data_IF_776102814702
#
_entry.id   IF_776102814702
#
_cell.length_a   1.000
_cell.length_b   1.000
_cell.length_c   1.000
_cell.angle_alpha   90.00
_cell.angle_beta   90.00
_cell.angle_gamma   90.00
#
_symmetry.space_group_name_H-M   'P 1'
#
loop_
_entity.id
_entity.type
_entity.pdbx_description
1 polymer ?
#
# COMPACT_ATOMS: atom_id res chain seq x y z
N UNK A 1 -15.41 -19.06 6.06
CA UNK A 1 -14.14 -19.29 5.84
C UNK A 1 -13.83 -18.88 4.29
N UNK A 2 -14.29 -17.66 3.88
CA UNK A 2 -14.04 -17.31 2.51
C UNK A 2 -13.75 -16.10 2.19
N UNK A 3 -13.58 -14.90 3.71
CA UNK A 3 -13.09 -13.43 3.67
C UNK A 3 -11.93 -13.36 3.26
N UNK A 4 -10.77 -14.41 3.40
CA UNK A 4 -9.73 -13.92 2.78
C UNK A 4 -8.60 -14.14 2.00
N UNK A 5 -9.68 -14.53 0.57
CA UNK A 5 -9.20 -14.83 -0.27
C UNK A 5 -9.77 -13.67 -1.55
N UNK A 6 -10.14 -12.48 -1.71
CA UNK A 6 -10.93 -11.38 -2.09
C UNK A 6 -9.86 -10.00 -2.75
N UNK A 7 -8.99 -9.95 -1.50
CA UNK A 7 -7.57 -9.11 -2.11
C UNK A 7 -6.66 -9.61 -3.22
N UNK A 8 -6.85 -10.66 -3.79
CA UNK A 8 -6.12 -10.67 -5.00
C UNK A 8 -5.90 -10.35 -6.24
N UNK A 9 -7.25 -9.96 -6.12
CA UNK A 9 -7.90 -9.79 -7.93
C UNK A 9 -8.46 -8.69 -7.87
N UNK A 10 -7.51 -7.71 -8.12
CA UNK A 10 -8.25 -5.85 -9.01
C UNK A 10 -6.73 -5.81 -9.21
N UNK A 11 -6.57 -6.11 -10.53
CA UNK A 11 -5.30 -5.69 -11.19
C UNK A 11 -6.32 -4.97 -12.63
N UNK A 12 -6.74 -4.01 -12.17
CA UNK A 12 -7.28 -3.16 -13.68
C UNK A 12 -6.05 -3.40 -14.69
N UNK A 13 -6.22 -3.98 -15.63
CA UNK A 13 -5.59 -4.04 -17.04
C UNK A 13 -5.61 -2.45 -17.82
N UNK A 14 -4.75 -2.25 -18.31
CA UNK A 14 -5.00 -0.88 -19.42
C UNK A 14 -6.18 -1.46 -20.22
N UNK A 15 -6.57 -0.42 -20.35
CA UNK A 15 -7.23 0.37 -21.43
C UNK A 15 -7.11 -0.10 -22.98
N UNK A 16 -7.40 -1.50 -23.38
CA UNK A 16 -7.30 -1.31 -24.88
C UNK A 16 -8.14 0.07 -25.66
N UNK A 17 -6.73 0.56 -26.30
CA UNK A 17 -6.92 1.60 -27.14
C UNK A 17 -7.00 0.93 -28.37
N UNK A 18 -8.37 0.97 -29.30
CA UNK A 18 -8.80 0.86 -30.87
C UNK A 18 -7.83 0.72 -31.96
N UNK A 19 -7.27 -0.89 -32.42
CA UNK A 19 -6.47 -1.11 -33.51
C UNK A 19 -6.32 0.14 -34.59
N UNK A 20 -5.23 0.19 -34.91
CA UNK A 20 -4.73 0.61 -36.42
C UNK A 20 -3.80 -0.04 -37.24
N UNK A 21 -4.00 -0.49 -38.29
CA UNK A 21 -3.42 -1.00 -39.29
C UNK A 21 -2.11 -1.34 -39.16
N UNK A 22 -1.03 -2.35 -39.68
CA UNK A 22 -0.11 -2.84 -39.40
C UNK A 22 0.95 -2.63 -40.99
N UNK A 23 1.98 -1.27 -40.77
CA UNK A 23 3.22 -1.39 -42.28
C UNK A 23 3.67 -3.10 -42.73
N UNK A 24 3.74 -3.23 -43.78
CA UNK A 24 4.59 -4.05 -44.18
C UNK A 24 6.64 -4.40 -44.04
N UNK A 25 6.96 -5.06 -43.93
CA UNK A 25 8.13 -6.41 -43.62
C UNK A 25 9.29 -5.59 -44.60
N UNK A 26 10.44 -4.70 -43.60
CA UNK A 26 11.77 -4.14 -44.52
C UNK A 26 12.87 -5.33 -43.41
N UNK A 27 13.86 -5.40 -44.43
CA UNK A 27 14.48 -6.17 -43.96
C UNK A 27 15.92 -6.11 -42.92
N UNK A 28 16.33 -6.86 -42.39
CA UNK A 28 17.85 -7.01 -41.68
C UNK A 28 18.95 -5.91 -41.77
N UNK A 29 19.48 -5.48 -41.01
CA UNK A 29 21.15 -6.18 -40.90
C UNK A 29 21.80 -5.66 -39.40
N UNK A 30 22.74 -5.97 -39.28
CA UNK A 30 23.56 -5.64 -38.38
C UNK A 30 24.02 -5.77 -36.76
N UNK A 31 24.24 -7.22 -36.06
CA UNK A 31 25.00 -6.69 -34.75
C UNK A 31 26.02 -6.07 -34.28
N UNK A 32 26.24 -5.25 -33.16
CA UNK A 32 27.15 -5.47 -32.51
C UNK A 32 26.56 -5.68 -30.98
N UNK A 33 28.37 -6.61 -30.16
CA UNK A 33 27.52 -7.17 -28.72
C UNK A 33 27.42 -5.95 -28.04
N UNK A 34 26.82 -6.41 -26.73
CA UNK A 34 26.85 -5.67 -25.50
C UNK A 34 26.05 -4.77 -25.04
N UNK A 35 24.72 -5.63 -24.34
CA UNK A 35 24.20 -5.09 -23.72
C UNK A 35 22.89 -5.75 -22.88
N UNK A 36 23.36 -6.06 -21.64
CA UNK A 36 22.05 -6.90 -20.79
C UNK A 36 20.85 -5.94 -21.25
N UNK A 37 19.56 -7.04 -20.91
CA UNK A 37 18.31 -6.63 -21.24
C UNK A 37 17.99 -5.88 -20.00
N UNK A 38 18.45 -4.88 -19.51
CA UNK A 38 17.84 -4.45 -18.44
C UNK A 38 17.65 -3.21 -18.26
N UNK A 39 16.29 -2.94 -18.44
CA UNK A 39 15.61 -1.56 -17.79
C UNK A 39 14.06 -2.31 -18.10
N UNK A 40 13.66 -2.03 -17.23
CA UNK A 40 11.88 -1.50 -16.94
C UNK A 40 11.70 -0.39 -18.35
N UNK A 41 10.86 -0.47 -19.36
CA UNK A 41 10.57 1.08 -19.90
C UNK A 41 9.76 1.67 -19.25
N UNK A 42 10.72 2.50 -18.36
CA UNK A 42 10.40 3.42 -17.55
C UNK A 42 9.53 4.73 -17.70
N UNK A 43 9.55 4.96 -19.81
CA UNK A 43 9.56 6.01 -20.22
C UNK A 43 7.36 6.48 -19.86
N UNK A 44 6.61 4.94 -19.32
CA UNK A 44 5.08 5.14 -19.16
C UNK A 44 4.43 5.56 -17.65
N UNK A 45 5.97 5.89 -16.80
CA UNK A 45 5.89 5.55 -15.29
C UNK A 45 5.39 4.33 -14.80
N UNK A 46 5.30 3.76 -13.22
CA UNK A 46 5.08 2.54 -13.23
C UNK A 46 4.68 2.84 -11.43
N UNK A 47 3.76 1.85 -11.05
CA UNK A 47 3.03 1.77 -9.86
C UNK A 47 3.43 0.82 -9.10
N UNK A 48 3.51 1.05 -7.69
CA UNK A 48 4.13 -0.53 -6.73
C UNK A 48 3.07 -0.27 -5.66
N UNK A 49 2.63 -1.99 -5.87
CA UNK A 49 1.78 -2.05 -4.55
C UNK A 49 2.07 -3.15 -3.58
N UNK A 50 1.41 -2.70 -2.59
CA UNK A 50 1.58 -3.73 -1.27
C UNK A 50 -0.02 -4.24 -1.20
N UNK A 51 -0.08 -5.80 -0.93
CA UNK A 51 -1.13 -6.44 -1.03
C UNK A 51 -1.79 -6.79 0.61
N UNK A 52 -2.75 -6.99 0.83
CA UNK A 52 -3.26 -7.12 2.22
C UNK A 52 -2.56 -8.68 3.12
N UNK A 53 -2.08 -8.80 4.04
CA UNK A 53 -1.52 -9.84 4.61
C UNK A 53 -1.66 -9.93 6.15
N UNK A 54 -2.35 -8.79 7.16
CA UNK A 54 -2.40 -9.39 8.48
C UNK A 54 -1.46 -9.31 9.09
N UNK A 55 -1.38 -10.16 9.71
CA UNK A 55 0.21 -10.43 10.63
C UNK A 55 1.31 -10.35 10.81
N UNK A 56 1.32 -10.71 8.75
CA UNK A 56 1.97 -10.94 8.06
C UNK A 56 3.44 -9.33 7.54
N UNK A 57 2.34 -8.48 7.86
CA UNK A 57 2.53 -6.71 7.94
C UNK A 57 3.95 -6.92 7.59
N UNK A 58 4.87 -7.38 8.99
CA UNK A 58 6.69 -7.33 8.68
C UNK A 58 6.80 -7.72 7.67
N UNK A 59 6.62 -8.65 6.61
CA UNK A 59 6.91 -8.78 5.30
C UNK A 59 7.10 -7.73 4.49
N UNK A 60 6.06 -7.09 4.32
CA UNK A 60 6.43 -5.60 3.35
C UNK A 60 7.14 -4.53 4.33
N UNK A 61 7.03 -4.71 5.46
CA UNK A 61 8.62 -3.68 5.80
C UNK A 61 9.59 -4.02 5.71
N UNK A 62 10.01 -5.50 5.14
CA UNK A 62 11.33 -6.05 4.74
C UNK A 62 11.15 -5.64 3.86
N UNK A 63 10.55 -5.62 2.63
CA UNK A 63 10.61 -5.93 1.48
C UNK A 63 10.84 -4.58 0.83
N UNK A 64 10.02 -3.18 1.19
CA UNK A 64 10.40 -2.16 1.79
C UNK A 64 11.45 -1.71 1.79
N UNK A 65 12.27 -2.06 3.05
CA UNK A 65 13.26 -1.66 3.67
C UNK A 65 14.51 -2.27 2.27
N UNK A 66 14.37 -3.02 1.98
CA UNK A 66 15.34 -3.73 0.97
C UNK A 66 15.11 -3.19 -0.17
N UNK A 67 13.99 -2.52 -1.50
CA UNK A 67 14.13 -1.66 -1.99
C UNK A 67 14.37 -0.38 -1.87
N UNK A 68 13.98 0.43 -0.34
CA UNK A 68 14.89 1.69 -0.03
C UNK A 68 16.44 1.65 0.13
N UNK A 69 17.37 0.46 0.40
CA UNK A 69 18.47 0.77 0.55
C UNK A 69 19.07 -0.02 -0.97
N UNK A 70 18.62 -0.98 -1.90
CA UNK A 70 19.14 -1.60 -2.63
C UNK A 70 18.77 -0.98 -4.23
N UNK A 71 17.43 -0.49 -4.68
CA UNK A 71 16.93 -0.18 -5.12
C UNK A 71 15.86 1.48 -5.25
N UNK A 72 16.30 2.43 -4.21
CA UNK A 72 15.48 3.09 -3.60
C UNK A 72 14.47 3.90 -5.24
N UNK A 73 15.31 3.74 -6.20
CA UNK A 73 14.62 4.50 -7.28
C UNK A 73 13.39 4.10 -7.59
N UNK A 74 13.17 2.77 -7.53
CA UNK A 74 11.50 1.85 -7.79
C UNK A 74 10.51 2.81 -6.71
N UNK A 75 10.68 3.12 -5.77
CA UNK A 75 10.40 3.55 -4.39
C UNK A 75 10.07 5.12 -4.77
N UNK A 76 10.56 5.63 -5.03
CA UNK A 76 10.68 7.43 -5.55
C UNK A 76 10.43 7.66 -6.66
N UNK A 77 10.44 6.92 -7.72
CA UNK A 77 10.22 7.03 -9.36
C UNK A 77 8.87 6.43 -9.66
N UNK A 78 8.35 5.79 -8.53
CA UNK A 78 7.28 5.42 -9.11
C UNK A 78 6.16 6.65 -8.43
N UNK A 79 4.58 6.05 -9.62
CA UNK A 79 3.59 7.44 -10.01
C UNK A 79 3.03 7.40 -8.78
N UNK A 80 2.59 6.44 -8.33
CA UNK A 80 2.15 5.97 -6.95
C UNK A 80 1.78 4.82 -6.33
N UNK A 81 1.86 4.78 -5.12
CA UNK A 81 1.85 3.59 -3.88
C UNK A 81 0.44 3.27 -3.96
N UNK A 82 0.09 1.74 -4.30
CA UNK A 82 -1.45 1.39 -4.10
C UNK A 82 -0.88 0.02 -2.13
N UNK A 83 -2.31 0.13 -1.71
CA UNK A 83 -2.04 -0.63 -0.60
C UNK A 83 -3.19 -1.21 -0.16
N UNK A 84 -3.34 -2.36 0.23
CA UNK A 84 -4.58 -2.99 1.10
C UNK A 84 -4.10 -3.21 2.43
N UNK A 85 -5.08 -3.37 3.50
CA UNK A 85 -4.99 -3.95 4.71
C UNK A 85 -3.19 -3.55 5.06
N UNK A 86 -2.49 -4.45 5.85
CA UNK A 86 -1.37 -4.56 6.50
C UNK A 86 -0.13 -3.25 5.43
N UNK A 87 -0.45 -3.83 4.04
CA UNK A 87 0.22 -2.88 3.00
C UNK A 87 -0.16 -1.44 2.89
N UNK A 88 -1.33 -0.99 3.47
CA UNK A 88 -1.90 0.43 3.09
C UNK A 88 -1.15 0.85 4.46
N UNK A 89 -0.20 0.11 5.45
CA UNK A 89 0.31 0.71 6.69
C UNK A 89 2.02 0.90 5.63
N UNK A 90 2.21 -0.09 5.17
CA UNK A 90 3.41 0.04 4.63
C UNK A 90 4.04 1.04 3.40
N UNK A 91 2.55 0.88 2.78
CA UNK A 91 2.57 2.09 1.74
C UNK A 91 2.59 3.62 1.95
N UNK A 92 1.53 4.02 3.31
CA UNK A 92 1.25 4.98 3.46
C UNK A 92 2.94 5.37 4.17
N UNK A 93 3.46 4.94 4.82
CA UNK A 93 5.05 5.20 5.52
C UNK A 93 5.96 5.33 4.47
N UNK A 94 5.69 4.86 3.48
CA UNK A 94 7.00 5.23 2.29
C UNK A 94 6.05 6.05 1.35
N UNK A 95 4.93 6.58 1.17
CA UNK A 95 4.08 7.95 0.22
C UNK A 95 4.66 8.82 1.26
N UNK A 96 4.48 8.73 3.00
CA UNK A 96 4.86 10.15 3.75
C UNK A 96 5.95 10.41 4.33
N UNK A 97 7.29 9.88 3.38
CA UNK A 97 8.80 9.48 3.77
C UNK A 97 8.95 9.22 5.25
N UNK A 98 8.15 8.49 6.34
CA UNK A 98 8.51 8.40 7.48
C UNK A 98 9.19 7.28 7.79
N UNK A 99 10.00 7.06 8.86
CA UNK A 99 10.71 6.47 8.97
C UNK A 99 10.92 4.44 9.24
N UNK A 100 10.37 3.51 8.17
CA UNK A 100 10.48 2.43 7.64
C UNK A 100 10.66 1.95 9.13
N UNK A 101 12.11 1.96 9.81
CA UNK A 101 12.47 1.13 11.29
C UNK A 101 11.73 1.51 12.27
N UNK A 102 10.82 2.81 12.47
CA UNK A 102 9.91 3.01 13.57
C UNK A 102 8.76 1.93 12.85
N UNK A 103 8.41 1.88 12.01
CA UNK A 103 6.70 1.23 11.27
C UNK A 103 7.52 0.22 11.54
N UNK A 104 8.36 -0.85 11.74
CA UNK A 104 9.05 -2.05 12.17
C UNK A 104 9.02 -2.10 13.23
N UNK A 105 9.51 -1.53 14.45
CA UNK A 105 9.24 -1.27 15.96
C UNK A 105 7.58 -1.54 15.99
N UNK A 106 7.06 -0.57 15.93
CA UNK A 106 5.43 -0.92 16.14
C UNK A 106 4.51 -2.47 15.43
N UNK A 107 4.89 -2.41 14.41
CA UNK A 107 4.52 -3.92 14.05
C UNK A 107 4.69 -5.20 14.92
N UNK A 108 6.54 -4.94 15.35
CA UNK A 108 6.27 -5.71 16.68
C UNK A 108 5.93 -5.88 18.43
N UNK A 109 5.49 -4.24 17.97
CA UNK A 109 4.84 -3.82 19.78
C UNK A 109 3.38 -4.33 19.53
N UNK A 110 2.80 -4.07 18.52
CA UNK A 110 1.80 -4.96 18.19
C UNK A 110 1.43 -6.39 18.36
N UNK A 111 2.63 -6.93 17.42
CA UNK A 111 2.97 -8.27 17.60
C UNK A 111 2.92 -8.61 19.16
N UNK A 112 3.60 -7.86 19.74
CA UNK A 112 3.98 -8.44 21.27
C UNK A 112 2.93 -8.29 22.35
N UNK A 113 2.05 -6.90 22.03
CA UNK A 113 1.10 -6.64 23.02
C UNK A 113 -0.32 -8.04 22.42
N UNK A 114 -0.86 -8.16 21.39
CA UNK A 114 -1.06 -9.37 20.78
C UNK A 114 -0.72 -10.81 21.70
N UNK A 115 0.30 -11.07 21.63
CA UNK A 115 0.96 -12.37 22.17
C UNK A 115 1.04 -12.58 23.91
N UNK A 116 0.74 -11.32 24.46
CA UNK A 116 0.53 -11.15 25.92
C UNK A 116 -0.64 -11.45 26.58
N UNK A 117 -1.62 -12.12 26.00
CA UNK A 117 -2.80 -12.22 26.31
C UNK A 117 -3.38 -13.75 25.78
N UNK A 118 -3.70 -14.27 27.12
CA UNK A 118 -4.30 -15.79 26.66
C UNK A 118 -4.99 -16.02 25.65
N UNK A 119 -6.02 -14.85 25.07
CA UNK A 119 -6.80 -14.75 24.08
C UNK A 119 -5.93 -14.42 22.76
N UNK A 120 -4.85 -13.97 22.83
CA UNK A 120 -4.17 -13.51 21.74
C UNK A 120 -4.33 -12.01 21.06
N UNK A 121 -5.11 -12.17 19.78
CA UNK A 121 -5.38 -10.50 19.64
C UNK A 121 -7.37 -10.84 19.64
N UNK A 122 -7.80 -11.51 20.16
CA UNK A 122 -9.60 -12.01 20.19
C UNK A 122 -9.54 -11.36 21.39
N UNK A 123 -8.69 -10.97 22.42
CA UNK A 123 -8.76 -10.34 23.98
C UNK A 123 -9.38 -9.32 23.76
N UNK A 124 -10.55 -9.50 24.79
CA UNK A 124 -11.54 -7.89 24.84
C UNK A 124 -10.52 -6.82 25.19
N UNK A 125 -9.63 -6.95 26.11
CA UNK A 125 -8.43 -5.82 26.02
C UNK A 125 -7.23 -5.62 25.06
N UNK A 126 -7.36 -6.12 24.10
CA UNK A 126 -6.51 -6.07 23.02
C UNK A 126 -7.32 -4.82 22.13
N UNK A 127 -6.76 -3.65 22.13
CA UNK A 127 -7.31 -2.57 21.49
C UNK A 127 -6.10 -2.57 19.78
N UNK A 128 -6.68 -3.16 18.93
CA UNK A 128 -5.37 -2.48 17.71
C UNK A 128 -5.45 -1.19 17.48
N UNK A 129 -6.77 -1.18 17.56
CA UNK A 129 -6.65 0.25 16.84
C UNK A 129 -6.03 1.58 17.65
N UNK A 130 -6.34 1.13 19.11
CA UNK A 130 -5.46 2.39 20.18
C UNK A 130 -3.83 2.14 19.84
N UNK A 131 -3.23 1.18 19.88
CA UNK A 131 -1.89 0.79 19.23
C UNK A 131 -1.55 1.17 17.97
N UNK A 132 -2.46 1.15 17.13
CA UNK A 132 -1.71 1.52 15.90
C UNK A 132 -2.29 3.20 15.72
N UNK A 133 -3.01 3.67 16.01
CA UNK A 133 -3.59 4.90 16.15
C UNK A 133 -2.21 5.86 17.30
N UNK A 134 -1.81 5.50 17.91
CA UNK A 134 -0.42 6.35 18.87
C UNK A 134 0.86 5.75 17.96
N UNK A 135 0.91 4.60 17.22
CA UNK A 135 1.97 4.64 16.56
C UNK A 135 2.10 5.85 15.45
N UNK A 136 1.07 5.32 14.60
CA UNK A 136 0.87 6.09 13.46
C UNK A 136 1.15 7.88 13.69
N UNK A 137 0.18 8.17 14.93
CA UNK A 137 0.60 9.85 15.20
C UNK A 137 2.13 10.03 15.97
N UNK A 138 2.72 9.17 16.49
CA UNK A 138 3.88 9.35 16.81
C UNK A 138 4.85 9.44 15.55
N UNK A 139 4.52 8.49 14.37
CA UNK A 139 5.58 8.23 13.41
C UNK A 139 5.64 8.98 12.43
N UNK A 140 4.61 9.21 11.90
CA UNK A 140 4.04 10.53 10.85
C UNK A 140 4.29 11.59 10.74
N UNK A 141 4.74 12.26 10.10
CA UNK A 141 4.82 13.59 10.00
C UNK A 141 3.91 14.42 10.02
N UNK A 142 3.73 15.73 10.56
CA UNK A 142 2.69 16.28 10.47
C UNK A 142 1.84 16.74 8.92
N UNK A 143 3.08 16.54 8.13
CA UNK A 143 2.49 16.93 6.54
C UNK A 143 2.31 15.22 5.95
N UNK A 144 1.96 14.40 6.75
CA UNK A 144 2.18 13.26 5.91
C UNK A 144 0.79 13.00 5.04
N UNK A 145 -0.22 13.90 5.18
CA UNK A 145 -1.22 14.18 3.98
C UNK A 145 -0.98 14.54 3.54
N UNK A 146 -0.10 15.64 3.13
CA UNK A 146 -0.16 16.28 2.10
C UNK A 146 1.30 15.18 0.91
N UNK A 147 1.98 14.83 1.55
CA UNK A 147 2.72 13.81 0.51
C UNK A 147 2.86 12.89 0.28
N UNK A 148 1.75 12.10 1.03
CA UNK A 148 0.59 11.11 0.80
C UNK A 148 -0.44 11.10 -0.46
N UNK A 149 -1.35 12.71 -0.25
CA UNK A 149 -2.19 12.62 -1.03
C UNK A 149 -1.73 12.80 -2.68
N UNK A 150 -2.59 11.85 -4.12
CA UNK A 150 -2.33 11.82 -4.79
C UNK A 150 -0.94 11.07 -5.50
N UNK A 151 -0.35 10.48 -4.31
CA UNK A 151 0.42 9.28 -4.46
C UNK A 151 0.41 8.26 -3.62
N UNK A 152 -0.91 8.05 -2.57
CA UNK A 152 -0.98 6.52 -1.73
C UNK A 152 -2.32 6.56 -2.38
N UNK A 153 -2.80 5.42 -2.95
CA UNK A 153 -3.84 4.81 -2.92
C UNK A 153 -4.47 3.52 -2.23
N UNK A 154 -5.19 4.14 -1.11
CA UNK A 154 -5.54 2.81 0.11
C UNK A 154 -6.99 2.17 -0.66
N UNK A 155 -6.92 0.64 -0.83
CA UNK A 155 -8.13 0.33 -1.32
C UNK A 155 -8.89 -0.35 0.33
N UNK A 156 -10.12 0.34 -0.12
CA UNK A 156 -11.05 0.08 1.07
C UNK A 156 -11.95 -0.66 0.76
N UNK A 157 -12.86 -1.76 1.60
CA UNK A 157 -14.03 -2.28 1.16
C UNK A 157 -15.13 -1.62 1.77
N UNK A 158 -16.32 -0.63 0.97
CA UNK A 158 -17.18 -0.38 1.86
C UNK A 158 -18.16 -1.69 2.36
N UNK A 159 -18.69 -1.22 3.34
CA UNK A 159 -19.43 -2.52 4.29
C UNK A 159 -20.69 -2.49 3.52
N UNK A 160 -21.86 -1.24 3.36
CA UNK A 160 -22.88 -1.12 3.06
C UNK A 160 -23.23 -1.79 1.52
N UNK A 161 -22.14 -1.89 0.88
CA UNK A 161 -22.43 -2.81 -0.74
C UNK A 161 -21.30 -3.56 -0.82
N UNK A 162 -20.62 -3.59 -0.27
CA UNK A 162 -19.52 -4.38 -0.08
C UNK A 162 -18.57 -4.10 -1.46
N UNK A 163 -19.08 -3.25 -1.96
CA UNK A 163 -17.86 -2.37 -3.13
C UNK A 163 -16.34 -1.82 -2.62
N UNK A 164 -15.74 -2.05 -3.90
CA UNK A 164 -14.10 -1.38 -3.25
C UNK A 164 -13.91 0.09 -3.87
N UNK A 165 -13.60 0.84 -2.78
CA UNK A 165 -13.12 2.00 -3.28
C UNK A 165 -11.43 2.44 -2.82
N UNK A 166 -11.46 3.13 -3.45
CA UNK A 166 -10.39 3.41 -3.62
C UNK A 166 -10.07 5.09 -3.18
N UNK A 167 -9.39 5.04 -1.60
CA UNK A 167 -9.08 6.52 -1.45
C UNK A 167 -7.40 7.14 -1.65
N UNK A 168 -7.13 8.52 -2.34
CA UNK A 168 -6.19 8.89 -2.41
C UNK A 168 -5.63 10.24 -2.36
N UNK A 169 -6.77 10.91 -1.62
CA UNK A 169 -6.52 12.02 -0.93
C UNK A 169 -6.82 12.43 0.34
N UNK A 170 -6.17 12.94 0.75
CA UNK A 170 -6.68 13.22 2.43
C UNK A 170 -5.80 14.70 2.68
N UNK A 171 -7.08 15.42 3.32
CA UNK A 171 -7.22 16.46 3.91
C UNK A 171 -6.78 16.43 4.91
N UNK A 172 -5.94 15.88 5.81
CA UNK A 172 -5.43 16.31 7.42
C UNK A 172 -4.59 14.80 7.63
N UNK A 173 -3.59 14.59 8.89
CA UNK A 173 -2.42 13.82 8.99
C UNK A 173 -4.06 12.92 9.70
N UNK A 174 -4.94 13.17 10.73
CA UNK A 174 -6.14 12.69 10.91
C UNK A 174 -7.09 11.53 10.32
N UNK A 175 -7.29 12.26 9.10
CA UNK A 175 -8.19 11.28 7.63
C UNK A 175 -7.16 10.53 7.45
N UNK A 176 -5.73 10.76 7.12
CA UNK A 176 -4.44 9.30 6.72
C UNK A 176 -4.48 7.91 7.54
N UNK A 177 -4.50 8.57 9.03
CA UNK A 177 -4.53 8.23 9.82
C UNK A 177 -5.68 7.19 9.84
N UNK A 178 -7.07 7.72 9.93
CA UNK A 178 -8.51 7.28 10.37
C UNK A 178 -8.34 6.14 8.81
N UNK A 179 -8.05 6.34 7.53
CA UNK A 179 -8.06 5.68 6.25
C UNK A 179 -7.17 4.51 7.04
N UNK A 180 -6.15 4.52 7.43
CA UNK A 180 -5.32 3.60 7.70
C UNK A 180 -5.11 2.55 8.83
N UNK A 181 -6.16 3.08 9.76
CA UNK A 181 -6.85 2.03 10.73
C UNK A 181 -8.36 1.31 10.15
N UNK A 182 -8.92 2.08 8.96
CA UNK A 182 -9.92 1.15 8.67
C UNK A 182 -10.05 0.31 7.78
N UNK A 183 -9.08 0.00 6.68
CA UNK A 183 -8.30 -0.75 5.80
C UNK A 183 -7.77 -2.12 6.98
N UNK A 184 -7.50 -2.34 8.41
CA UNK A 184 -7.02 -3.33 9.21
C UNK A 184 -7.97 -4.04 9.93
N UNK A 185 -9.60 -2.83 10.41
CA UNK A 185 -10.56 -3.48 11.23
C UNK A 185 -11.69 -3.60 10.01
N UNK A 186 -11.81 -4.87 9.57
CA UNK A 186 -12.94 -5.14 8.61
C UNK A 186 -14.08 -4.83 8.88
N UNK A 187 -14.87 -4.31 10.41
CA UNK A 187 -15.84 -4.02 10.93
C UNK A 187 -16.10 -2.59 11.12
N UNK A 188 -15.70 -1.41 10.19
CA UNK A 188 -16.31 -0.42 10.89
C UNK A 188 -17.10 0.29 9.36
N UNK A 189 -17.98 0.99 9.68
CA UNK A 189 -19.38 1.37 8.51
C UNK A 189 -18.49 2.51 8.23
N UNK A 190 -18.23 2.68 7.17
CA UNK A 190 -17.34 3.81 6.19
C UNK A 190 -18.69 5.33 6.57
N UNK A 191 -19.45 4.86 6.42
CA UNK A 191 -20.16 5.74 6.13
C UNK A 191 -20.34 7.36 7.03
N UNK A 192 -19.40 7.12 7.80
CA UNK A 192 -19.26 8.35 8.91
C UNK A 192 -18.60 9.55 8.75
N UNK A 193 -17.43 9.55 7.28
CA UNK A 193 -16.27 10.29 7.45
C UNK A 193 -15.73 10.63 6.38
N UNK A 194 -16.25 9.64 5.15
CA UNK A 194 -15.96 10.60 3.67
C UNK A 194 -17.16 11.09 3.12
N UNK A 195 -17.11 12.13 2.66
CA UNK A 195 -17.94 12.94 1.69
C UNK A 195 -17.31 12.39 0.46
N UNK A 196 -18.66 11.29 -0.22
CA UNK A 196 -18.58 10.93 -1.64
C UNK A 196 -18.68 11.72 -1.96
#
# INVERSE_FOLDING_TARGET
>A
MSWLFSCLLAFSRPTAGTAAPAPSPVQSQGSPAGACPAMFDLKGGWNLSFAGCGFLGIYHIGVASCLLEKAPYLVKGATKLYGASAGALTASVLSSQACIAKCCEDVIEVAKEARKRNLGPLHPSFNLVKVLKSGLNRDLPSDAHVLASGRLCVSLTRVSDGENVLVSEFSSKEELIQVCLFVLVVLQPVGNVLPL
#
